data_IF_933037631201
#
_entry.id   IF_933037631201
#
_cell.length_a   1.000
_cell.length_b   1.000
_cell.length_c   1.000
_cell.angle_alpha   90.00
_cell.angle_beta   90.00
_cell.angle_gamma   90.00
#
_symmetry.space_group_name_H-M   'P 1'
#
loop_
_entity.id
_entity.type
_entity.pdbx_description
1 polymer ?
#
# COMPACT_ATOMS: atom_id res chain seq x y z
N UNK A 1 -24.52 -59.79 8.31
CA UNK A 1 -24.14 -58.45 9.12
C UNK A 1 -23.14 -57.94 8.14
N UNK A 2 -23.04 -57.02 7.72
CA UNK A 2 -22.77 -55.97 6.56
C UNK A 2 -21.69 -55.73 7.31
N UNK A 3 -19.94 -56.37 7.29
CA UNK A 3 -19.00 -56.22 8.06
C UNK A 3 -18.16 -54.67 6.85
N UNK A 4 -18.20 -53.20 8.24
CA UNK A 4 -17.58 -52.45 7.55
C UNK A 4 -16.14 -52.63 8.09
N UNK A 5 -15.04 -53.38 6.39
CA UNK A 5 -14.10 -53.14 5.98
C UNK A 5 -13.30 -51.43 6.77
N UNK A 6 -13.13 -51.60 7.61
CA UNK A 6 -12.25 -50.42 7.66
C UNK A 6 -11.17 -50.23 7.15
N UNK A 7 -10.70 -50.09 6.07
CA UNK A 7 -9.55 -49.98 5.67
C UNK A 7 -8.85 -49.06 6.59
N UNK A 8 -8.03 -49.41 7.31
CA UNK A 8 -6.88 -48.87 8.32
C UNK A 8 -6.30 -48.41 7.23
N UNK A 9 -5.58 -46.79 7.14
CA UNK A 9 -4.66 -46.17 6.52
C UNK A 9 -3.40 -46.91 6.98
N UNK A 10 -2.95 -47.49 5.69
CA UNK A 10 -2.08 -48.16 5.04
C UNK A 10 -0.75 -47.73 4.53
N UNK A 11 -0.43 -46.00 5.16
CA UNK A 11 0.49 -45.43 4.39
C UNK A 11 1.21 -44.37 4.74
N UNK A 12 1.75 -44.33 5.73
CA UNK A 12 2.86 -43.58 6.40
C UNK A 12 3.66 -42.39 4.75
N UNK A 13 3.20 -42.89 3.82
CA UNK A 13 4.15 -42.35 2.90
C UNK A 13 2.86 -41.19 2.17
N UNK A 14 1.56 -41.60 2.25
CA UNK A 14 0.29 -40.50 1.85
C UNK A 14 0.60 -39.66 2.93
N UNK A 15 0.74 -40.06 4.01
CA UNK A 15 0.72 -38.65 5.46
C UNK A 15 2.02 -37.88 5.53
N UNK A 16 3.21 -38.25 4.85
CA UNK A 16 4.33 -37.44 4.82
C UNK A 16 4.04 -36.33 3.57
N UNK A 17 3.56 -36.69 2.24
CA UNK A 17 2.70 -36.37 1.04
C UNK A 17 1.64 -35.11 1.50
N UNK A 18 0.38 -35.53 1.90
CA UNK A 18 0.02 -34.51 2.69
C UNK A 18 0.56 -33.74 3.49
N UNK A 19 1.32 -33.79 4.73
CA UNK A 19 2.26 -32.81 5.44
C UNK A 19 2.95 -32.05 4.18
N UNK A 20 3.60 -32.56 3.40
CA UNK A 20 4.20 -31.60 2.93
C UNK A 20 3.56 -30.51 1.65
N UNK A 21 2.41 -31.20 1.23
CA UNK A 21 1.28 -30.27 0.19
C UNK A 21 1.10 -29.05 1.23
N UNK A 22 0.68 -29.24 2.62
CA UNK A 22 -0.05 -28.66 3.72
C UNK A 22 1.07 -27.59 4.16
N UNK A 23 2.52 -27.65 4.40
CA UNK A 23 3.37 -27.08 4.60
C UNK A 23 3.79 -26.12 3.03
N UNK A 24 3.69 -26.53 2.06
CA UNK A 24 3.80 -25.58 0.88
C UNK A 24 2.80 -24.76 0.85
N UNK A 25 1.05 -25.39 0.67
CA UNK A 25 0.43 -24.28 1.02
C UNK A 25 0.26 -23.29 2.29
N UNK A 26 0.71 -23.86 3.32
CA UNK A 26 0.59 -22.90 4.57
C UNK A 26 1.85 -21.80 3.98
N UNK A 27 2.64 -22.07 3.19
CA UNK A 27 4.02 -21.18 3.44
C UNK A 27 3.70 -19.97 2.57
N UNK A 28 2.87 -20.65 1.44
CA UNK A 28 2.33 -19.76 -0.25
C UNK A 28 1.48 -18.50 0.54
N UNK A 29 0.58 -19.01 1.88
CA UNK A 29 -0.49 -18.23 1.59
C UNK A 29 0.09 -16.99 2.96
N UNK A 30 1.05 -17.27 3.68
CA UNK A 30 1.47 -16.32 4.60
C UNK A 30 2.38 -15.28 3.57
N UNK A 31 3.39 -15.59 2.60
CA UNK A 31 3.72 -14.44 1.46
C UNK A 31 3.14 -13.78 0.84
N UNK A 32 1.60 -14.19 0.24
CA UNK A 32 1.04 -13.80 -1.43
C UNK A 32 -0.27 -12.77 -0.92
N UNK A 33 -0.39 -12.99 0.60
CA UNK A 33 -1.36 -12.59 1.06
C UNK A 33 -1.66 -11.30 1.82
N UNK A 34 -1.91 -9.45 1.97
CA UNK A 34 -2.23 -8.90 2.87
C UNK A 34 -2.68 -9.65 4.39
N UNK A 35 -2.84 -8.91 5.22
CA UNK A 35 -3.47 -9.27 6.93
C UNK A 35 -4.97 -9.19 6.32
N UNK A 36 -5.29 -9.02 5.32
CA UNK A 36 -6.70 -8.55 4.99
C UNK A 36 -7.08 -9.28 3.33
N UNK A 37 -6.21 -10.42 3.34
CA UNK A 37 -7.00 -11.29 2.45
C UNK A 37 -6.82 -10.33 0.50
N UNK A 38 -6.33 -8.99 0.87
CA UNK A 38 -5.82 -8.96 -0.67
C UNK A 38 -4.03 -9.62 -1.52
N UNK A 39 -3.98 -9.61 -2.15
CA UNK A 39 -2.28 -9.96 -2.81
C UNK A 39 -1.74 -8.52 -2.24
N UNK A 40 -0.37 -8.47 -1.89
CA UNK A 40 0.29 -7.92 -1.57
C UNK A 40 1.17 -7.05 -2.54
N UNK A 41 1.08 -6.23 -3.23
CA UNK A 41 1.58 -5.59 -4.63
C UNK A 41 2.96 -4.92 -4.48
N UNK A 42 4.05 -5.55 -4.64
CA UNK A 42 5.48 -4.90 -4.62
C UNK A 42 5.42 -3.31 -5.57
N UNK A 43 6.40 -2.57 -5.20
CA UNK A 43 6.99 -1.56 -6.69
C UNK A 43 7.18 -2.28 -7.69
N UNK A 44 7.73 -3.13 -8.32
CA UNK A 44 8.21 -3.15 -9.59
C UNK A 44 6.81 -4.14 -9.88
N UNK A 45 5.75 -5.01 -9.28
CA UNK A 45 4.02 -4.84 -9.77
C UNK A 45 3.35 -3.67 -10.00
N UNK A 46 3.98 -2.79 -9.00
CA UNK A 46 3.11 -1.69 -9.32
C UNK A 46 3.32 -1.01 -10.41
N UNK A 47 4.79 -0.48 -10.88
CA UNK A 47 5.10 -0.22 -11.99
C UNK A 47 4.61 -0.79 -13.56
N UNK A 48 4.97 -2.32 -13.22
CA UNK A 48 4.37 -2.55 -14.54
C UNK A 48 2.85 -2.60 -14.88
N UNK A 49 1.98 -2.78 -13.77
CA UNK A 49 0.65 -1.92 -13.72
C UNK A 49 0.38 -0.71 -14.53
N UNK A 50 1.10 0.24 -13.47
CA UNK A 50 1.57 1.42 -14.11
C UNK A 50 1.42 2.08 -15.54
N UNK A 51 2.22 1.08 -16.29
CA UNK A 51 2.28 0.88 -17.33
C UNK A 51 1.37 0.72 -18.48
N UNK A 52 0.47 -0.29 -18.24
CA UNK A 52 -0.87 -1.05 -18.55
C UNK A 52 -1.64 -0.27 -18.86
N UNK A 53 -1.98 0.48 -17.42
CA UNK A 53 -2.98 0.54 -16.85
C UNK A 53 -3.09 2.21 -15.69
N UNK A 54 -3.55 3.37 -16.13
CA UNK A 54 -3.99 4.54 -14.48
C UNK A 54 -4.15 3.75 -13.68
N UNK A 55 -3.31 3.61 -12.32
CA UNK A 55 -2.89 3.12 -10.97
C UNK A 55 -3.32 4.92 -10.17
N UNK A 56 -4.37 4.33 -9.15
CA UNK A 56 -4.70 5.16 -8.20
C UNK A 56 -3.75 4.76 -6.68
N UNK A 57 -2.14 4.96 -6.09
CA UNK A 57 -2.16 4.69 -4.74
C UNK A 57 -2.11 6.04 -3.93
N UNK A 58 -2.39 4.82 -2.49
CA UNK A 58 -2.68 6.01 -2.01
C UNK A 58 -1.92 5.67 -0.65
N UNK A 59 -1.30 6.69 0.08
CA UNK A 59 0.03 6.60 1.39
C UNK A 59 -0.37 6.96 2.61
N UNK A 60 -0.46 6.99 3.45
CA UNK A 60 -0.76 7.40 4.84
C UNK A 60 0.59 8.31 5.01
N UNK A 61 0.11 9.58 5.49
CA UNK A 61 1.19 10.72 6.03
C UNK A 61 2.55 10.06 6.75
N UNK A 62 3.58 10.45 6.77
CA UNK A 62 4.61 10.04 7.26
C UNK A 62 4.74 10.13 8.97
N UNK A 63 5.96 9.50 9.63
CA UNK A 63 5.62 9.81 10.91
C UNK A 63 5.24 11.36 11.91
N UNK A 64 3.93 11.30 12.97
CA UNK A 64 3.35 12.55 13.35
C UNK A 64 4.72 13.10 14.18
N UNK A 65 4.71 14.47 14.45
CA UNK A 65 5.47 14.62 15.17
C UNK A 65 4.98 14.60 17.13
N UNK A 66 3.32 15.24 16.69
CA UNK A 66 2.67 15.19 17.94
C UNK A 66 2.63 13.87 18.85
N UNK A 67 3.03 12.62 17.89
CA UNK A 67 2.81 11.20 18.33
C UNK A 67 3.84 10.56 18.73
N UNK A 68 5.31 11.35 18.53
CA UNK A 68 6.13 10.55 18.58
C UNK A 68 7.63 11.40 19.51
N UNK A 69 8.39 10.68 19.90
CA UNK A 69 9.48 11.75 20.90
C UNK A 69 10.61 12.20 19.65
N UNK A 70 10.56 11.51 18.49
CA UNK A 70 11.58 12.17 17.39
C UNK A 70 11.13 13.50 17.34
N UNK A 71 12.59 14.39 16.85
CA UNK A 71 12.71 15.70 16.55
C UNK A 71 11.40 15.92 15.33
N UNK A 72 11.10 17.36 16.11
CA UNK A 72 9.89 17.48 14.66
C UNK A 72 10.56 18.27 13.16
N UNK A 73 9.88 18.15 12.13
CA UNK A 73 10.22 19.17 11.11
C UNK A 73 10.04 20.50 11.56
N UNK A 74 9.20 20.68 11.87
CA UNK A 74 8.68 22.24 12.02
C UNK A 74 7.13 22.27 13.52
N UNK A 75 5.98 22.10 12.54
CA UNK A 75 4.56 22.67 13.56
C UNK A 75 4.45 21.01 13.98
N UNK A 76 3.55 21.35 15.26
CA UNK A 76 3.64 19.95 16.29
C UNK A 76 2.66 18.84 15.42
N UNK A 77 1.77 19.75 14.55
CA UNK A 77 0.33 18.85 14.34
C UNK A 77 0.99 18.05 12.25
N UNK A 78 2.14 18.49 12.52
CA UNK A 78 3.13 17.78 11.07
C UNK A 78 4.10 16.37 11.45
N UNK A 79 5.05 16.55 10.48
CA UNK A 79 6.07 15.34 10.62
C UNK A 79 6.78 15.37 11.92
N UNK A 80 7.58 14.27 11.71
CA UNK A 80 9.33 14.21 11.93
C UNK A 80 10.09 14.41 11.49
N UNK A 81 11.60 14.78 11.85
CA UNK A 81 12.95 15.02 10.93
C UNK A 81 12.90 13.63 10.18
N UNK A 82 12.51 12.39 10.96
CA UNK A 82 13.07 10.64 10.24
C UNK A 82 11.88 10.82 9.19
N UNK A 83 10.62 10.88 9.75
CA UNK A 83 9.28 10.76 8.92
C UNK A 83 9.64 11.41 7.02
N UNK A 84 10.13 12.52 7.47
CA UNK A 84 10.32 13.68 6.04
C UNK A 84 12.08 12.65 5.53
N UNK A 85 12.54 11.88 6.15
CA UNK A 85 13.93 11.13 5.22
C UNK A 85 12.67 10.10 4.46
N UNK A 86 12.42 9.17 5.35
CA UNK A 86 11.61 8.34 4.93
C UNK A 86 10.83 8.18 3.87
N UNK A 87 9.68 9.49 4.00
CA UNK A 87 9.36 9.93 2.80
C UNK A 87 10.27 10.57 1.68
N UNK A 88 10.82 11.03 1.81
CA UNK A 88 11.67 11.37 0.61
C UNK A 88 12.53 10.16 -0.40
N UNK A 89 12.63 9.06 0.81
CA UNK A 89 13.64 8.06 -0.04
C UNK A 89 12.31 7.27 -0.37
N UNK A 90 11.03 7.23 0.16
CA UNK A 90 10.03 6.43 -0.63
C UNK A 90 9.89 7.67 -1.76
N UNK A 91 10.02 8.75 -1.61
CA UNK A 91 9.65 8.75 -3.24
C UNK A 91 10.15 9.27 -4.07
N UNK A 92 11.67 9.16 -3.86
CA UNK A 92 12.76 8.59 -4.49
C UNK A 92 12.62 7.89 -5.48
N UNK A 93 12.46 6.20 -4.73
CA UNK A 93 12.31 4.88 -5.21
C UNK A 93 10.91 4.84 -5.90
N UNK A 94 9.74 5.47 -5.30
CA UNK A 94 8.67 5.38 -6.25
C UNK A 94 8.66 5.97 -7.33
N UNK A 95 9.51 7.31 -7.83
CA UNK A 95 9.46 8.65 -8.84
C UNK A 95 10.04 7.46 -9.89
N UNK A 96 11.70 6.71 -9.04
CA UNK A 96 11.85 6.15 -10.41
C UNK A 96 11.48 5.04 -10.97
N UNK A 97 10.39 4.73 -10.70
CA UNK A 97 9.97 3.19 -11.67
C UNK A 97 8.47 3.70 -11.67
N UNK A 98 7.86 4.92 -11.78
CA UNK A 98 6.85 6.10 -11.76
C UNK A 98 6.91 7.07 -11.72
N UNK A 99 7.16 7.14 -13.09
CA UNK A 99 8.14 8.76 -12.87
C UNK A 99 6.97 9.75 -13.49
N UNK A 100 5.66 9.26 -14.38
CA UNK A 100 4.45 10.19 -14.44
C UNK A 100 3.33 9.89 -13.38
N UNK A 101 3.50 10.71 -12.66
CA UNK A 101 2.12 10.81 -12.01
C UNK A 101 1.74 12.48 -11.49
N UNK A 102 0.59 12.42 -10.87
CA UNK A 102 0.02 13.96 -10.33
C UNK A 102 -0.20 13.24 -8.68
N UNK A 103 0.45 13.84 -7.96
CA UNK A 103 0.22 14.07 -6.55
C UNK A 103 -0.65 15.21 -5.60
N UNK A 104 -1.49 14.74 -5.13
CA UNK A 104 -2.25 15.00 -4.45
C UNK A 104 -1.76 15.09 -2.81
N UNK A 105 -2.99 15.92 -1.82
CA UNK A 105 -2.51 15.58 -0.55
C UNK A 105 -4.10 15.99 0.09
N UNK A 106 -4.24 16.41 1.13
CA UNK A 106 -5.72 16.42 2.22
C UNK A 106 -4.82 17.85 2.48
N UNK A 107 -5.88 18.84 3.14
CA UNK A 107 -5.28 20.45 3.46
C UNK A 107 -4.27 20.25 5.14
N UNK A 108 -3.99 19.31 5.53
CA UNK A 108 -3.52 19.15 6.89
C UNK A 108 -2.18 19.13 7.01
N UNK A 109 -1.47 19.75 8.00
CA UNK A 109 -0.02 19.81 7.83
C UNK A 109 1.05 18.98 7.57
N UNK A 110 0.70 17.90 7.98
CA UNK A 110 0.99 16.35 8.03
C UNK A 110 1.15 15.80 6.72
N UNK A 111 -0.07 15.89 5.97
CA UNK A 111 -0.06 15.48 4.71
C UNK A 111 0.29 16.06 3.81
N UNK A 112 0.26 17.53 3.74
CA UNK A 112 1.10 18.54 3.20
C UNK A 112 2.81 18.24 2.71
N UNK A 113 3.26 18.16 4.06
CA UNK A 113 4.50 17.91 4.64
C UNK A 113 5.28 16.33 3.83
N UNK A 114 4.21 15.56 3.93
CA UNK A 114 4.86 13.67 3.43
C UNK A 114 4.58 14.28 2.03
N UNK A 115 3.86 14.78 1.56
CA UNK A 115 3.46 14.67 -0.03
C UNK A 115 4.55 15.66 -0.75
N UNK A 116 5.04 16.64 0.30
CA UNK A 116 6.00 17.99 -0.68
C UNK A 116 7.59 16.67 -0.29
N UNK A 117 7.62 16.18 0.78
CA UNK A 117 9.20 15.49 0.76
C UNK A 117 9.15 14.29 -0.04
N UNK A 118 8.17 13.71 -0.59
CA UNK A 118 7.84 12.29 -1.60
C UNK A 118 7.69 12.72 -2.99
N UNK A 119 7.49 14.27 -2.89
CA UNK A 119 7.04 14.51 -4.70
C UNK A 119 8.29 14.72 -5.60
N UNK A 120 9.32 14.19 -5.27
CA UNK A 120 10.65 14.07 -5.34
C UNK A 120 10.88 15.16 -7.16
N UNK A 121 10.30 16.34 -6.61
CA UNK A 121 10.26 17.47 -7.58
C UNK A 121 8.87 17.53 -8.13
N UNK A 122 7.79 16.85 -8.41
CA UNK A 122 6.51 16.88 -8.87
C UNK A 122 5.63 17.56 -8.10
N UNK A 123 4.68 18.68 -9.31
CA UNK A 123 4.12 19.58 -8.58
C UNK A 123 2.67 18.79 -7.45
N UNK A 124 3.00 19.34 -6.33
CA UNK A 124 1.73 18.81 -5.38
C UNK A 124 0.69 19.61 -5.25
N UNK A 125 -0.73 19.18 -5.56
CA UNK A 125 -2.05 19.11 -5.55
C UNK A 125 -2.86 19.32 -3.83
N UNK A 126 -3.17 20.49 -3.50
CA UNK A 126 -3.87 20.30 -2.19
C UNK A 126 -4.97 20.38 -2.29
N UNK A 127 -5.73 18.78 -1.99
CA UNK A 127 -7.54 19.51 -1.89
C UNK A 127 -8.17 18.83 -0.90
N UNK A 128 -8.45 19.33 -0.18
CA UNK A 128 -9.24 19.26 0.77
C UNK A 128 -10.24 18.43 1.52
N UNK A 129 -10.58 17.89 0.01
CA UNK A 129 -12.26 16.74 -0.15
C UNK A 129 -11.11 15.19 0.36
N UNK A 130 -9.44 15.43 0.06
CA UNK A 130 -9.27 13.75 0.75
C UNK A 130 -9.00 14.11 2.52
N UNK A 131 -9.32 15.11 2.87
CA UNK A 131 -9.60 14.85 4.52
C UNK A 131 -10.67 14.27 4.50
N UNK A 132 -12.13 13.78 4.08
CA UNK A 132 -13.28 13.24 4.50
C UNK A 132 -12.86 11.76 4.26
N UNK A 133 -13.58 11.10 5.05
CA UNK A 133 -13.64 9.76 5.63
C UNK A 133 -15.14 9.01 4.66
N UNK A 134 -14.88 7.85 4.55
CA UNK A 134 -16.02 7.26 3.83
C UNK A 134 -15.95 7.34 2.18
N UNK A 135 -17.14 7.28 2.07
CA UNK A 135 -17.81 7.55 0.78
C UNK A 135 -17.24 8.65 -0.13
N UNK A 136 -17.32 9.92 1.05
CA UNK A 136 -16.89 10.87 0.44
C UNK A 136 -15.55 11.41 -0.10
N UNK A 137 -14.56 10.58 0.21
CA UNK A 137 -13.17 10.23 -0.28
C UNK A 137 -13.08 9.82 -1.70
N UNK A 138 -14.05 8.52 -1.70
CA UNK A 138 -13.76 7.40 -2.83
C UNK A 138 -14.63 8.73 -3.78
N UNK A 139 -15.82 9.15 -3.63
CA UNK A 139 -16.38 10.42 -4.58
C UNK A 139 -14.76 11.26 -5.22
N UNK A 140 -14.44 11.73 -3.99
CA UNK A 140 -13.21 12.93 -4.22
C UNK A 140 -12.36 12.16 -5.41
N UNK A 141 -11.55 10.87 -5.26
CA UNK A 141 -10.69 9.87 -5.80
C UNK A 141 -11.32 9.80 -7.34
N UNK A 142 -12.69 9.50 -7.49
CA UNK A 142 -13.60 9.27 -8.52
C UNK A 142 -13.46 10.52 -9.39
N UNK A 143 -13.45 11.62 -8.46
CA UNK A 143 -13.81 13.09 -9.95
C UNK A 143 -12.39 13.27 -9.65
N UNK A 144 -11.25 13.03 -9.16
CA UNK A 144 -10.09 13.52 -9.59
C UNK A 144 -9.56 12.54 -11.04
N UNK A 145 -9.97 11.14 -11.00
CA UNK A 145 -9.52 9.88 -11.94
C UNK A 145 -10.18 10.36 -13.48
N UNK A 146 -11.54 11.02 -13.19
CA UNK A 146 -12.64 11.25 -14.25
C UNK A 146 -12.00 12.57 -15.26
N UNK A 147 -11.32 13.29 -14.43
CA UNK A 147 -10.65 14.66 -15.02
C UNK A 147 -9.28 14.05 -15.60
N UNK A 148 -8.64 12.68 -14.93
CA UNK A 148 -7.05 13.03 -15.58
C UNK A 148 -6.81 11.05 -15.89
N UNK A 149 -8.54 10.86 -16.82
CA UNK A 149 -8.09 9.36 -17.17
C UNK A 149 -7.03 8.12 -17.28
N UNK A 150 -6.30 8.82 -18.17
CA UNK A 150 -5.05 8.31 -18.44
C UNK A 150 -3.89 8.65 -17.71
N UNK A 151 -4.05 9.04 -15.93
CA UNK A 151 -2.85 9.53 -15.40
C UNK A 151 -2.53 8.34 -14.29
N UNK A 152 -1.67 8.00 -13.67
CA UNK A 152 -1.24 7.97 -12.32
C UNK A 152 -1.46 8.80 -10.96
N UNK A 153 -2.46 8.51 -10.35
CA UNK A 153 -2.80 9.55 -9.28
C UNK A 153 -2.41 8.88 -8.21
N UNK A 154 -1.46 9.94 -7.45
CA UNK A 154 -0.81 9.41 -5.93
C UNK A 154 -1.52 10.43 -4.99
#
# INVERSE_FOLDING_TARGET
>A
MLAFCRSSLKSKKYFIILLALAAIAGLGTHAAWSSNGLPRIDNKTLARLAQQHPVVVLFRHAERCDRSTNQCLSDKTGITVKGTQDARELGNAFSADIPDFDLYSSNTVRTIQSATWFSAGKKLTVDKRLLQCGNEIYSAIKDLQSKAPDKNIV
#
